data_IF_281157809962
#
_entry.id   IF_281157809962
#
_cell.length_a   1.000
_cell.length_b   1.000
_cell.length_c   1.000
_cell.angle_alpha   90.00
_cell.angle_beta   90.00
_cell.angle_gamma   90.00
#
_symmetry.space_group_name_H-M   'P 1'
#
loop_
_entity.id
_entity.type
_entity.pdbx_description
1 polymer ?
#
# COMPACT_ATOMS: atom_id res chain seq x y z
N UNK A 1 1.82 -10.17 13.88
CA UNK A 1 2.99 -9.31 12.69
C UNK A 1 3.94 -9.28 13.37
N UNK A 2 5.55 -9.23 12.69
CA UNK A 2 6.91 -9.26 13.47
C UNK A 2 6.94 -7.87 13.48
N UNK A 3 7.23 -7.38 15.21
CA UNK A 3 7.69 -6.21 15.62
C UNK A 3 8.85 -5.27 14.76
N UNK A 4 9.78 -6.09 14.00
CA UNK A 4 10.69 -6.00 12.95
C UNK A 4 10.03 -5.59 11.66
N UNK A 5 8.83 -6.11 11.09
CA UNK A 5 7.93 -6.10 9.96
C UNK A 5 8.18 -4.78 9.28
N UNK A 6 9.08 -4.41 8.38
CA UNK A 6 8.99 -2.72 7.71
C UNK A 6 7.87 -3.02 6.74
N UNK A 7 7.52 -2.02 6.60
CA UNK A 7 6.59 -1.36 5.42
C UNK A 7 6.72 -1.85 4.19
N UNK A 8 7.86 -2.10 3.82
CA UNK A 8 8.16 -3.08 2.57
C UNK A 8 7.74 -4.06 2.29
N UNK A 9 7.84 -4.93 3.03
CA UNK A 9 7.86 -6.45 3.90
C UNK A 9 5.97 -6.49 4.25
N UNK A 10 5.47 -5.39 3.87
CA UNK A 10 3.92 -5.78 3.97
C UNK A 10 3.13 -5.13 3.16
N UNK A 11 4.02 -4.38 2.25
CA UNK A 11 3.58 -3.98 1.00
C UNK A 11 3.67 -5.18 -0.08
N UNK A 12 4.52 -5.80 -0.02
CA UNK A 12 4.97 -7.30 -0.95
C UNK A 12 4.35 -8.60 0.17
N UNK A 13 3.57 -8.24 0.55
CA UNK A 13 2.80 -9.23 1.38
C UNK A 13 0.93 -9.07 0.50
N UNK A 14 0.68 -7.68 0.35
CA UNK A 14 -0.25 -7.19 0.38
C UNK A 14 -0.48 -7.69 -1.64
N UNK A 15 0.72 -6.86 -1.83
CA UNK A 15 0.98 -7.22 -3.47
C UNK A 15 0.54 -8.97 -4.13
N UNK A 16 1.25 -9.58 -3.28
CA UNK A 16 1.51 -10.94 -3.62
C UNK A 16 0.17 -11.54 -3.40
N UNK A 17 -0.74 -11.44 -2.39
CA UNK A 17 -1.86 -11.66 -2.25
C UNK A 17 -3.00 -11.60 -3.61
N UNK A 18 -2.53 -10.52 -4.16
CA UNK A 18 -3.64 -10.11 -5.23
C UNK A 18 -2.72 -10.53 -6.88
N UNK A 19 -1.68 -11.47 -6.59
CA UNK A 19 -0.46 -11.52 -7.56
C UNK A 19 0.06 -10.57 -8.78
N UNK A 20 0.08 -8.85 -7.89
CA UNK A 20 0.09 -7.89 -8.67
C UNK A 20 1.85 -7.95 -8.37
N UNK A 21 2.70 -8.11 -9.50
CA UNK A 21 4.09 -7.07 -9.90
C UNK A 21 4.27 -5.97 -9.98
N UNK A 22 3.46 -4.81 -10.44
CA UNK A 22 3.95 -3.71 -10.68
C UNK A 22 3.85 -2.83 -9.20
N UNK A 23 4.64 -3.51 -8.20
CA UNK A 23 4.43 -2.52 -6.74
C UNK A 23 4.66 -1.03 -6.99
N UNK A 24 5.61 -1.00 -7.55
CA UNK A 24 5.84 0.33 -7.85
C UNK A 24 4.94 1.28 -7.91
N UNK A 25 3.71 1.55 -8.64
CA UNK A 25 2.75 2.21 -8.73
C UNK A 25 1.86 2.49 -7.47
N UNK A 26 1.86 0.89 -6.40
CA UNK A 26 1.61 1.46 -5.08
C UNK A 26 1.96 1.70 -3.95
N UNK A 27 0.91 2.19 -3.10
CA UNK A 27 1.45 2.28 -1.84
C UNK A 27 0.25 1.90 -0.53
N UNK A 28 0.15 1.95 0.33
CA UNK A 28 -0.05 1.98 2.08
C UNK A 28 -0.06 2.99 2.77
N UNK A 29 -1.61 3.33 2.49
CA UNK A 29 -1.97 4.65 3.13
C UNK A 29 -3.04 4.44 4.21
N UNK A 30 -2.17 5.25 5.14
CA UNK A 30 -2.85 4.75 7.37
C UNK A 30 -3.72 6.56 7.43
N UNK A 31 -4.25 6.37 8.31
CA UNK A 31 -4.60 7.55 9.60
C UNK A 31 -3.32 7.60 10.60
N UNK A 32 -2.77 8.68 10.74
CA UNK A 32 -2.03 8.64 11.62
C UNK A 32 -2.54 9.22 13.03
N UNK A 33 -2.00 9.26 14.52
CA UNK A 33 -2.89 9.44 15.53
C UNK A 33 -3.21 11.39 15.63
N UNK A 34 -2.41 11.44 14.39
CA UNK A 34 -3.11 13.31 14.31
C UNK A 34 -4.02 13.44 13.07
N UNK A 35 -4.79 12.35 12.85
CA UNK A 35 -5.63 12.40 11.96
C UNK A 35 -5.35 12.54 10.35
N UNK A 36 -3.94 12.83 10.18
CA UNK A 36 -3.51 12.87 8.49
C UNK A 36 -3.28 11.42 7.85
N UNK A 37 -3.69 11.54 6.97
CA UNK A 37 -3.34 10.74 5.74
C UNK A 37 -2.43 10.98 5.46
N UNK A 38 -1.36 9.94 5.69
CA UNK A 38 0.05 9.52 5.53
C UNK A 38 0.17 8.37 4.74
N UNK A 39 1.36 8.00 4.00
CA UNK A 39 1.82 6.81 2.74
C UNK A 39 2.79 6.37 4.29
N UNK A 40 2.77 5.01 4.21
CA UNK A 40 3.64 3.99 4.87
C UNK A 40 4.98 3.92 4.43
N UNK A 41 6.34 4.55 5.05
CA UNK A 41 7.10 4.22 5.08
C UNK A 41 7.83 3.05 4.24
N UNK A 42 8.63 2.29 3.40
CA UNK A 42 9.08 1.69 3.50
C UNK A 42 10.25 0.72 4.21
N UNK A 43 11.11 1.77 4.47
CA UNK A 43 12.40 1.42 5.24
C UNK A 43 12.05 1.37 7.01
N UNK A 44 10.83 1.59 7.07
CA UNK A 44 10.71 1.08 8.34
C UNK A 44 9.81 0.75 9.27
N UNK A 45 9.57 0.28 10.05
CA UNK A 45 9.18 -1.03 10.71
C UNK A 45 7.41 -0.15 10.86
N UNK A 46 6.67 -1.06 10.73
CA UNK A 46 5.32 -0.33 10.58
C UNK A 46 4.90 0.06 11.53
N UNK A 47 5.01 -0.70 12.75
CA UNK A 47 4.55 -0.34 14.46
C UNK A 47 5.10 1.38 14.57
N UNK A 48 6.33 1.26 14.27
CA UNK A 48 6.85 2.86 14.60
C UNK A 48 6.68 3.20 13.59
N UNK A 49 5.43 3.94 12.95
CA UNK A 49 5.21 5.03 12.04
C UNK A 49 3.84 5.29 13.18
N UNK A 50 3.13 5.67 13.89
CA UNK A 50 2.16 5.90 14.55
C UNK A 50 0.98 5.69 13.96
N UNK A 51 0.61 4.94 13.25
CA UNK A 51 -0.57 4.26 12.76
C UNK A 51 -1.64 4.77 13.76
N UNK A 52 -3.15 5.05 13.36
CA UNK A 52 -3.82 5.52 14.48
C UNK A 52 -4.66 3.87 14.22
N UNK A 53 -4.75 2.96 15.63
CA UNK A 53 -5.53 1.92 15.85
C UNK A 53 -7.29 2.11 15.98
N UNK A 54 -7.68 1.62 15.51
CA UNK A 54 -9.16 1.48 15.59
C UNK A 54 -9.60 0.88 17.05
N UNK A 55 -11.12 1.00 16.97
CA UNK A 55 -11.73 0.59 18.69
C UNK A 55 -11.33 -1.20 19.02
N UNK A 56 -11.34 -1.94 17.82
CA UNK A 56 -11.00 -2.98 18.21
C UNK A 56 -8.84 -3.23 18.11
N UNK A 57 -8.24 -2.83 18.10
CA UNK A 57 -7.02 -2.12 18.11
C UNK A 57 -5.97 -2.74 16.40
N UNK A 58 -6.85 -2.86 15.65
CA UNK A 58 -6.61 -3.45 14.47
C UNK A 58 -5.91 -2.05 13.69
N UNK A 59 -5.00 -2.55 12.85
CA UNK A 59 -4.33 -1.37 11.78
C UNK A 59 -4.96 -1.33 10.94
N UNK A 60 -5.57 -0.38 10.24
CA UNK A 60 -6.00 0.15 9.06
C UNK A 60 -5.19 0.65 8.09
N UNK A 61 -5.20 -0.33 6.67
CA UNK A 61 -4.32 0.60 5.83
C UNK A 61 -5.16 0.72 4.58
N UNK A 62 -4.91 1.38 3.72
CA UNK A 62 -5.64 1.40 1.96
C UNK A 62 -4.47 1.52 1.39
N UNK A 63 -4.72 0.16 0.65
CA UNK A 63 -3.67 -0.08 -0.58
C UNK A 63 -4.06 0.77 -1.82
N UNK A 64 -3.38 1.95 -2.64
CA UNK A 64 -3.79 2.54 -3.29
C UNK A 64 -2.65 2.69 -4.31
N UNK A 65 -3.40 3.38 -5.66
CA UNK A 65 -2.19 4.30 -6.42
C UNK A 65 -1.50 5.22 -6.10
N UNK A 66 0.19 5.76 -6.08
CA UNK A 66 0.68 6.63 -5.14
C UNK A 66 1.27 7.10 -6.56
N UNK A 67 1.69 6.70 -7.87
CA UNK A 67 2.21 7.08 -8.79
C UNK A 67 1.65 6.18 -10.43
N UNK A 68 1.16 7.71 -11.00
CA UNK A 68 0.59 6.78 -11.92
C UNK A 68 1.80 6.68 -13.34
N UNK A 69 1.67 5.66 -14.16
CA UNK A 69 3.20 5.87 -15.53
C UNK A 69 2.38 6.73 -16.27
N UNK A 70 3.62 7.49 -16.40
CA UNK A 70 3.38 8.31 -17.45
C UNK A 70 2.75 8.31 -18.96
N UNK A 71 3.16 7.09 -18.86
CA UNK A 71 2.35 6.90 -20.74
C UNK A 71 1.96 5.32 -20.64
N UNK A 72 0.38 5.18 -19.75
CA UNK A 72 -0.29 3.71 -19.68
C UNK A 72 -0.18 2.78 -20.77
N UNK A 73 0.62 3.10 -22.27
CA UNK A 73 0.30 1.93 -23.37
C UNK A 73 1.53 1.09 -23.75
N UNK A 74 2.74 1.48 -23.45
CA UNK A 74 3.76 1.05 -23.28
C UNK A 74 4.13 -0.12 -22.02
N UNK A 75 3.87 0.44 -20.38
CA UNK A 75 4.32 0.01 -19.48
C UNK A 75 3.23 -1.30 -18.75
N UNK A 76 2.18 -1.20 -18.99
CA UNK A 76 1.07 -2.39 -18.46
C UNK A 76 1.69 -3.75 -18.87
N UNK A 77 1.59 -4.72 -18.18
CA UNK A 77 2.07 -5.40 -18.51
C UNK A 77 0.82 -6.90 -18.12
N UNK A 78 -0.52 -6.23 -17.79
CA UNK A 78 -1.65 -7.18 -17.24
C UNK A 78 -2.90 -6.59 -17.49
N UNK A 79 -3.77 -7.53 -18.46
CA UNK A 79 -4.69 -7.35 -18.51
C UNK A 79 -6.09 -6.57 -17.65
N UNK A 80 -5.97 -7.01 -16.13
CA UNK A 80 -7.11 -6.83 -14.82
C UNK A 80 -7.39 -5.39 -15.09
N UNK A 81 -5.94 -4.21 -15.25
CA UNK A 81 -6.71 -2.87 -15.43
C UNK A 81 -7.77 -2.09 -16.32
N UNK A 82 -8.06 -2.69 -17.05
CA UNK A 82 -8.95 -2.14 -18.04
C UNK A 82 -10.67 -2.15 -17.94
N UNK A 83 -10.80 -2.83 -16.97
CA UNK A 83 -12.51 -3.33 -16.11
C UNK A 83 -12.90 -2.07 -15.22
N UNK A 84 -12.92 -1.11 -16.11
CA UNK A 84 -13.47 0.22 -15.88
C UNK A 84 -14.16 1.17 -16.55
N UNK A 85 -14.17 0.64 -17.52
CA UNK A 85 -15.12 0.83 -19.05
C UNK A 85 -16.46 -0.20 -19.16
N UNK A 86 -17.57 -0.07 -18.14
CA UNK A 86 -18.66 -0.57 -19.35
C UNK A 86 -19.43 0.36 -18.30
#
# INVERSE_FOLDING_TARGET
MDPAATGKQLLDQVARSIYLREVWYFGLEYTDTKSFNRWLKHEKPVLSQNVQKDQAQVLQFRFLVRFYPEDVSEELIEEITQVWKT
#
